data_IF_874542657525
#
_entry.id   IF_874542657525
#
_cell.length_a   1.000
_cell.length_b   1.000
_cell.length_c   1.000
_cell.angle_alpha   90.00
_cell.angle_beta   90.00
_cell.angle_gamma   90.00
#
_symmetry.space_group_name_H-M   'P 1'
#
loop_
_entity.id
_entity.type
_entity.pdbx_description
1 polymer ?
#
# COMPACT_ATOMS: atom_id res chain seq x y z
N UNK A 1 -14.90 -2.96 15.45
CA UNK A 1 -14.24 -2.54 16.49
C UNK A 1 -12.92 -3.61 16.63
N UNK A 2 -11.83 -2.68 16.88
CA UNK A 2 -10.47 -3.78 16.78
C UNK A 2 -10.25 -4.92 17.46
N UNK A 3 -10.88 -5.92 17.40
CA UNK A 3 -10.61 -7.43 18.18
C UNK A 3 -9.36 -8.22 17.77
N UNK A 4 -9.08 -9.03 18.69
CA UNK A 4 -8.22 -9.89 18.52
C UNK A 4 -8.81 -10.89 17.52
N UNK A 5 -8.10 -11.41 16.41
CA UNK A 5 -8.39 -12.43 15.57
C UNK A 5 -8.16 -13.69 15.60
N UNK A 6 -9.12 -14.58 15.78
CA UNK A 6 -9.03 -15.97 15.89
C UNK A 6 -8.54 -17.09 15.01
N UNK A 7 -8.51 -16.40 13.83
CA UNK A 7 -7.18 -17.16 12.93
C UNK A 7 -5.61 -16.89 12.80
N UNK A 8 -5.58 -15.66 13.33
CA UNK A 8 -4.10 -15.28 13.90
C UNK A 8 -3.68 -15.74 14.95
N UNK A 9 -4.47 -15.82 16.25
CA UNK A 9 -4.02 -16.59 17.32
C UNK A 9 -3.94 -17.89 16.84
N UNK A 10 -4.77 -19.13 16.28
CA UNK A 10 -4.88 -20.38 15.56
C UNK A 10 -3.45 -20.34 15.08
N UNK A 11 -2.93 -19.46 14.00
CA UNK A 11 -1.45 -19.25 12.86
C UNK A 11 -0.69 -19.04 14.64
N UNK A 12 -0.66 -18.35 15.49
CA UNK A 12 0.35 -18.24 16.47
C UNK A 12 0.38 -19.75 17.45
N UNK A 13 -0.75 -20.02 17.63
CA UNK A 13 -0.65 -21.24 18.63
C UNK A 13 -0.14 -22.76 17.91
N UNK A 14 -0.39 -22.55 16.39
CA UNK A 14 0.18 -23.55 15.57
C UNK A 14 1.58 -23.46 14.85
N UNK A 15 2.04 -22.63 15.74
CA UNK A 15 3.58 -22.01 14.89
C UNK A 15 3.67 -22.02 13.70
N UNK A 16 2.56 -21.36 12.98
CA UNK A 16 2.75 -21.05 12.03
C UNK A 16 4.36 -19.91 11.18
N UNK A 17 4.38 -19.30 10.22
CA UNK A 17 5.50 -18.75 10.09
C UNK A 17 5.35 -17.52 10.47
N UNK A 18 6.31 -16.75 11.23
CA UNK A 18 6.58 -15.43 12.10
C UNK A 18 6.02 -14.76 10.83
N UNK A 19 6.83 -14.99 9.36
CA UNK A 19 6.39 -13.24 8.83
C UNK A 19 4.98 -13.47 8.19
N UNK A 20 4.24 -14.61 8.02
CA UNK A 20 2.63 -14.48 7.82
C UNK A 20 1.87 -13.89 8.80
N UNK A 21 2.54 -14.21 10.20
CA UNK A 21 1.74 -13.52 11.41
C UNK A 21 1.78 -12.21 11.41
N UNK A 22 2.93 -11.74 11.42
CA UNK A 22 3.58 -10.48 11.03
C UNK A 22 3.02 -9.90 10.01
N UNK A 23 2.81 -10.07 8.91
CA UNK A 23 1.64 -9.66 7.88
C UNK A 23 0.36 -9.67 8.08
N UNK A 24 -0.24 -10.35 8.71
CA UNK A 24 -1.51 -10.53 9.03
C UNK A 24 -1.74 -8.94 10.04
N UNK A 25 -1.41 -9.33 10.98
CA UNK A 25 -1.65 -8.05 12.61
C UNK A 25 -1.10 -6.88 12.18
N UNK A 26 0.09 -6.61 11.47
CA UNK A 26 0.34 -5.20 10.30
C UNK A 26 -0.53 -4.82 9.80
N UNK A 27 -1.50 -5.75 8.21
CA UNK A 27 -2.56 -5.35 7.94
C UNK A 27 -3.69 -4.65 8.70
N UNK A 28 -4.12 -5.82 10.01
CA UNK A 28 -4.92 -5.16 10.83
C UNK A 28 -4.62 -3.96 11.36
N UNK A 29 -3.26 -3.40 11.79
CA UNK A 29 -3.20 -2.47 12.29
C UNK A 29 -3.11 -1.22 11.31
N UNK A 30 -2.78 -1.29 10.00
CA UNK A 30 -3.26 -0.18 9.37
C UNK A 30 -4.59 -0.22 8.84
N UNK A 31 -5.74 -1.36 8.27
CA UNK A 31 -6.73 -0.87 8.18
C UNK A 31 -7.28 -0.42 9.72
N UNK A 32 -7.09 -0.19 10.52
CA UNK A 32 -7.34 0.34 11.91
C UNK A 32 -6.94 1.42 12.10
N UNK A 33 -5.97 2.25 11.48
CA UNK A 33 -5.02 2.91 11.74
C UNK A 33 -4.41 3.14 13.57
N UNK A 34 -3.76 1.63 13.91
CA UNK A 34 -2.67 1.29 15.00
C UNK A 34 -4.03 0.46 15.51
N UNK A 35 -3.90 -0.40 16.44
CA UNK A 35 -3.82 -1.66 17.38
C UNK A 35 -4.83 -0.56 19.04
N UNK A 36 -6.24 -1.04 19.44
CA UNK A 36 -5.86 -1.10 20.83
C UNK A 36 -5.42 -1.71 22.01
N UNK A 37 -4.37 -0.41 22.24
CA UNK A 37 -3.36 -1.69 23.50
C UNK A 37 -3.47 -2.41 24.63
N UNK A 38 -4.89 -2.99 24.62
CA UNK A 38 -5.27 -4.23 25.15
C UNK A 38 -5.11 -5.28 24.12
N UNK A 39 -5.13 -5.19 22.79
CA UNK A 39 -5.35 -5.56 22.07
C UNK A 39 -3.57 -6.09 20.94
N UNK A 40 -2.88 -5.11 21.04
CA UNK A 40 -1.82 -4.92 20.74
C UNK A 40 -0.47 -5.82 21.72
N UNK A 41 -0.71 -4.89 23.08
CA UNK A 41 -0.08 -6.16 23.95
C UNK A 41 -0.74 -7.79 24.25
N UNK A 42 -1.22 -7.79 23.40
CA UNK A 42 -1.85 -9.65 23.46
C UNK A 42 -1.15 -9.99 22.98
N UNK A 43 -0.76 -9.47 21.12
CA UNK A 43 -0.48 -10.17 19.89
C UNK A 43 1.16 -10.05 20.19
N UNK A 44 1.54 -8.76 21.11
CA UNK A 44 3.14 -8.80 20.90
C UNK A 44 3.38 -9.93 22.14
N UNK A 45 2.89 -10.25 22.68
CA UNK A 45 2.78 -11.41 24.14
C UNK A 45 3.30 -12.49 23.83
N UNK A 46 1.69 -12.80 22.97
CA UNK A 46 1.92 -14.09 22.21
C UNK A 46 2.65 -14.47 20.93
N UNK A 47 3.45 -13.11 20.41
CA UNK A 47 4.65 -13.18 19.16
C UNK A 47 5.62 -13.75 20.08
N UNK A 48 5.79 -13.13 21.31
CA UNK A 48 7.61 -13.10 22.08
C UNK A 48 7.36 -14.48 22.68
N UNK A 49 6.45 -15.16 23.01
CA UNK A 49 6.20 -16.45 23.89
C UNK A 49 6.43 -17.53 22.79
N UNK A 50 5.83 -17.69 21.64
CA UNK A 50 5.86 -18.37 20.57
C UNK A 50 7.34 -18.77 19.47
N UNK A 51 7.29 -17.13 19.50
CA UNK A 51 8.82 -16.83 18.49
C UNK A 51 9.90 -16.75 18.69
N UNK A 52 10.09 -16.35 20.38
CA UNK A 52 11.42 -16.01 20.90
C UNK A 52 11.48 -14.40 21.17
N UNK A 53 11.87 -13.92 22.23
CA UNK A 53 12.28 -12.61 22.59
C UNK A 53 13.23 -11.63 21.90
N UNK A 54 13.74 -12.35 20.92
CA UNK A 54 14.72 -11.24 20.18
C UNK A 54 14.01 -10.44 19.03
N UNK A 55 12.55 -11.17 19.11
CA UNK A 55 11.47 -10.21 17.94
C UNK A 55 10.97 -8.92 18.66
N UNK A 56 11.58 -8.57 20.33
CA UNK A 56 11.24 -7.76 20.69
C UNK A 56 11.81 -6.21 19.34
N UNK A 57 13.08 -6.76 19.09
CA UNK A 57 13.43 -6.10 18.32
C UNK A 57 12.69 -5.82 16.83
N UNK A 58 11.81 -6.19 16.49
CA UNK A 58 11.63 -6.77 14.79
C UNK A 58 9.75 -6.25 15.07
N UNK A 59 9.45 -6.06 16.34
CA UNK A 59 8.00 -5.30 16.67
C UNK A 59 8.54 -4.12 17.15
N UNK A 60 9.32 -3.53 17.66
CA UNK A 60 10.12 -2.02 17.70
C UNK A 60 9.79 -1.72 16.22
N UNK A 61 10.55 -2.15 15.27
CA UNK A 61 10.65 -1.71 13.90
C UNK A 61 9.78 -1.82 13.20
N UNK A 62 9.08 -2.64 13.53
CA UNK A 62 7.53 -2.31 12.99
C UNK A 62 6.51 -1.36 13.07
N UNK A 63 6.80 -1.19 14.54
CA UNK A 63 6.02 0.43 15.64
C UNK A 63 6.60 1.49 14.87
N UNK A 64 8.10 1.40 14.49
CA UNK A 64 8.58 2.74 14.31
C UNK A 64 8.37 3.14 12.38
N UNK A 65 7.91 2.09 12.23
CA UNK A 65 7.67 1.91 10.42
C UNK A 65 6.30 1.84 10.14
N UNK A 66 5.81 2.37 11.54
CA UNK A 66 3.94 2.09 11.23
C UNK A 66 3.49 1.41 11.07
N UNK A 67 3.77 0.34 10.82
CA UNK A 67 3.00 -1.37 10.50
C UNK A 67 2.31 -1.78 11.78
N UNK A 68 2.72 -1.77 12.72
CA UNK A 68 1.90 -2.45 14.00
C UNK A 68 2.62 -1.51 14.95
N UNK A 69 1.39 -0.16 15.40
CA UNK A 69 1.03 0.92 16.44
C UNK A 69 -0.22 0.67 17.08
N UNK A 70 0.26 1.70 18.08
CA UNK A 70 -1.13 1.57 19.08
C UNK A 70 -1.80 2.76 18.36
N UNK A 71 -3.11 2.36 18.47
CA UNK A 71 -3.93 3.89 17.82
C UNK A 71 -3.95 4.89 18.93
N UNK A 72 -3.96 6.25 18.11
CA UNK A 72 -3.37 7.38 18.84
C UNK A 72 -5.08 8.17 18.83
N UNK A 73 -6.07 7.26 19.93
CA UNK A 73 -7.18 8.47 20.16
C UNK A 73 -8.10 9.24 18.95
N UNK A 74 -7.49 9.09 17.73
CA UNK A 74 -8.07 10.15 16.37
C UNK A 74 -8.75 8.78 16.24
N UNK A 75 -9.63 9.94 14.75
CA UNK A 75 -10.26 8.87 14.13
C UNK A 75 -9.83 7.98 13.12
N UNK A 76 -10.11 6.20 13.25
CA UNK A 76 -9.71 5.51 11.87
C UNK A 76 -9.80 6.26 10.32
N UNK A 77 -9.29 7.04 9.58
CA UNK A 77 -9.68 7.79 8.17
C UNK A 77 -9.37 6.18 7.01
N UNK A 78 -9.12 5.27 7.46
CA UNK A 78 -9.08 3.99 6.46
C UNK A 78 -10.52 3.98 5.71
N UNK A 79 -11.39 3.94 6.25
CA UNK A 79 -12.70 3.22 5.60
C UNK A 79 -13.05 4.56 5.03
N UNK A 80 -12.83 5.84 5.05
CA UNK A 80 -12.72 7.25 4.04
C UNK A 80 -12.04 6.58 2.86
N UNK A 81 -10.77 6.94 2.98
CA UNK A 81 -9.86 6.66 1.69
C UNK A 81 -10.47 5.35 1.28
N UNK A 82 -10.73 4.44 1.96
CA UNK A 82 -11.13 2.85 1.09
C UNK A 82 -12.40 3.31 0.65
N UNK A 83 -13.79 4.11 0.64
CA UNK A 83 -14.70 4.48 0.30
C UNK A 83 -14.64 5.18 -0.72
N UNK A 84 -13.70 6.70 -0.78
CA UNK A 84 -13.83 7.37 -1.57
C UNK A 84 -13.14 7.48 -2.45
N UNK A 85 -11.58 6.94 -2.60
CA UNK A 85 -11.05 5.83 -3.98
C UNK A 85 -11.44 4.85 -4.48
N UNK A 86 -12.79 4.02 -3.68
CA UNK A 86 -12.96 3.08 -4.45
C UNK A 86 -11.96 1.84 -4.58
N UNK A 87 -10.96 1.34 -2.68
CA UNK A 87 -10.21 0.45 -2.57
C UNK A 87 -10.94 -1.06 -2.58
N UNK A 88 -11.85 -1.38 -2.59
CA UNK A 88 -12.86 -2.38 -2.71
C UNK A 88 -13.62 -2.47 -3.24
N UNK A 89 -14.01 -3.60 -4.04
CA UNK A 89 -14.64 -3.64 -4.81
C UNK A 89 -15.17 -5.59 -4.46
N UNK A 90 -16.42 -5.67 -4.40
CA UNK A 90 -16.98 -7.11 -4.14
C UNK A 90 -17.36 -7.22 -5.72
N UNK A 91 -17.29 -8.66 -6.15
CA UNK A 91 -17.65 -9.76 -7.38
C UNK A 91 -16.65 -9.28 -8.37
N UNK A 92 -15.49 -8.80 -8.25
CA UNK A 92 -14.44 -8.58 -9.44
C UNK A 92 -14.31 -9.81 -10.12
N UNK A 93 -14.45 -9.73 -12.17
CA UNK A 93 -14.27 -10.52 -13.28
C UNK A 93 -12.68 -10.12 -13.48
N UNK A 94 -12.12 -11.64 -12.87
CA UNK A 94 -10.94 -11.89 -13.00
C UNK A 94 -10.28 -12.24 -14.21
N UNK A 95 -11.32 -12.41 -15.20
CA UNK A 95 -11.30 -13.14 -16.45
C UNK A 95 -11.10 -11.95 -17.29
N UNK A 96 -11.67 -11.22 -16.82
CA UNK A 96 -12.30 -9.66 -18.18
C UNK A 96 -12.32 -8.75 -17.29
N UNK A 97 -11.04 -8.28 -16.67
CA UNK A 97 -10.89 -7.50 -15.64
C UNK A 97 -11.09 -6.23 -16.36
N UNK A 98 -12.08 -5.16 -15.48
CA UNK A 98 -12.50 -3.99 -15.93
C UNK A 98 -11.64 -2.97 -15.16
N UNK A 99 -11.54 -3.34 -14.32
CA UNK A 99 -10.81 -2.03 -12.72
C UNK A 99 -9.56 -2.97 -12.39
N UNK A 100 -8.56 -2.15 -11.91
CA UNK A 100 -7.08 -2.54 -11.16
C UNK A 100 -6.96 -3.30 -9.91
N UNK A 101 -8.13 -3.78 -9.36
CA UNK A 101 -9.00 -4.51 -8.44
C UNK A 101 -8.58 -6.23 -8.35
N UNK A 102 -8.31 -6.66 -9.68
CA UNK A 102 -7.99 -7.60 -10.17
C UNK A 102 -7.24 -8.68 -9.53
N UNK A 103 -6.10 -7.67 -9.62
CA UNK A 103 -5.02 -8.14 -8.86
C UNK A 103 -4.84 -8.45 -7.13
N UNK A 104 -5.44 -7.84 -7.24
CA UNK A 104 -5.91 -8.83 -5.45
C UNK A 104 -7.51 -9.10 -4.85
N UNK A 105 -8.20 -9.56 -6.64
CA UNK A 105 -9.60 -10.42 -6.34
C UNK A 105 -10.56 -9.34 -5.43
N UNK A 106 -10.42 -8.19 -5.34
CA UNK A 106 -11.60 -7.20 -4.59
C UNK A 106 -10.59 -5.81 -4.62
N UNK A 107 -9.37 -5.70 -4.24
CA UNK A 107 -8.38 -5.23 -3.42
C UNK A 107 -7.74 -4.05 -4.41
N UNK A 108 -7.70 -2.72 -5.24
CA UNK A 108 -7.04 -1.67 -5.95
C UNK A 108 -6.25 -1.12 -5.02
N UNK A 109 -4.93 -1.45 -5.67
CA UNK A 109 -3.72 -0.77 -5.04
C UNK A 109 -3.77 0.56 -4.61
N UNK A 110 -3.83 1.23 -3.53
CA UNK A 110 -3.85 2.73 -3.87
C UNK A 110 -2.97 3.55 -3.83
N UNK A 111 -1.45 2.92 -4.25
CA UNK A 111 -0.42 3.92 -5.04
C UNK A 111 -0.88 3.47 -6.48
N UNK A 112 -1.76 3.07 -6.75
CA UNK A 112 -1.74 2.84 -8.71
C UNK A 112 -3.24 3.13 -8.82
N UNK A 113 -4.16 3.44 -7.88
CA UNK A 113 -5.51 3.98 -7.98
C UNK A 113 -4.75 6.02 -7.94
N UNK A 114 -3.92 5.99 -6.89
CA UNK A 114 -3.41 7.40 -7.16
C UNK A 114 -3.16 7.86 -8.33
N UNK A 115 -1.87 6.99 -8.98
CA UNK A 115 -1.35 7.05 -10.12
C UNK A 115 -2.41 7.24 -11.22
N UNK A 116 -3.25 6.81 -11.28
CA UNK A 116 -4.94 6.66 -12.02
C UNK A 116 -5.54 7.96 -12.05
N UNK A 117 -5.79 8.80 -10.47
CA UNK A 117 -6.60 9.35 -10.75
C UNK A 117 -5.45 10.62 -10.89
N UNK A 118 -4.29 10.68 -10.82
CA UNK A 118 -3.45 11.73 -11.08
C UNK A 118 -3.75 11.85 -13.23
N UNK A 119 -3.63 11.13 -13.30
CA UNK A 119 -3.80 11.03 -14.83
C UNK A 119 -5.46 11.66 -15.03
N UNK A 120 -6.36 11.90 -14.41
CA UNK A 120 -7.39 11.68 -14.92
C UNK A 120 -8.58 11.00 -13.78
N UNK A 121 -9.36 12.36 -13.18
CA UNK A 121 -9.48 13.61 -13.56
C UNK A 121 -8.15 14.41 -12.95
N UNK A 122 -7.34 13.98 -12.29
CA UNK A 122 -6.27 15.14 -11.73
C UNK A 122 -7.08 15.00 -10.14
N UNK A 123 -5.74 15.17 -9.51
CA UNK A 123 -5.53 15.33 -8.12
C UNK A 123 -6.50 15.98 -7.09
N UNK A 124 -7.02 17.46 -8.05
CA UNK A 124 -7.27 18.20 -7.40
C UNK A 124 -9.23 17.36 -6.84
N UNK A 125 -9.43 16.88 -7.93
CA UNK A 125 -10.66 15.70 -7.61
C UNK A 125 -11.08 14.98 -6.24
N UNK A 126 -9.35 14.73 -5.64
CA UNK A 126 -9.44 14.20 -4.01
C UNK A 126 -8.49 14.93 -3.02
N UNK A 127 -8.20 16.22 -2.72
CA UNK A 127 -7.26 16.94 -2.37
C UNK A 127 -7.88 16.64 -0.71
N UNK A 128 -9.24 16.25 -0.33
CA UNK A 128 -9.57 16.07 1.25
C UNK A 128 -8.27 14.41 1.45
N UNK A 129 -8.53 13.47 0.66
CA UNK A 129 -7.77 12.54 1.04
C UNK A 129 -6.58 12.42 1.08
N UNK A 130 -6.02 13.29 -0.14
CA UNK A 130 -4.40 13.36 -0.17
C UNK A 130 -3.92 14.19 1.15
N UNK A 131 -4.50 15.15 2.05
CA UNK A 131 -4.44 16.11 3.36
C UNK A 131 -4.06 14.77 4.17
N UNK A 132 -4.63 13.69 4.53
CA UNK A 132 -4.93 12.69 5.84
C UNK A 132 -3.54 11.61 5.14
N UNK A 133 -3.36 11.92 4.06
CA UNK A 133 -1.98 11.03 3.93
C UNK A 133 -1.06 10.95 3.98
N UNK A 134 0.61 10.73 4.51
CA UNK A 134 1.58 10.71 5.04
C UNK A 134 2.18 11.88 4.09
N UNK A 135 2.86 12.86 3.76
CA UNK A 135 3.93 13.50 3.34
C UNK A 135 3.09 14.51 2.67
N UNK A 136 3.95 15.73 1.74
CA UNK A 136 3.36 16.66 0.64
C UNK A 136 2.93 16.18 -0.94
N UNK A 137 1.71 16.54 -1.26
CA UNK A 137 1.57 16.21 -3.00
C UNK A 137 1.87 17.54 -3.50
N UNK A 138 2.96 18.04 -4.80
CA UNK A 138 3.18 19.19 -5.03
C UNK A 138 3.42 18.77 -6.44
N UNK A 139 3.52 19.90 -7.60
CA UNK A 139 3.61 19.60 -8.67
C UNK A 139 4.44 20.85 -9.12
N UNK A 140 6.10 20.31 -10.24
CA UNK A 140 6.74 21.04 -10.26
C UNK A 140 6.90 21.09 -11.70
N UNK A 141 7.42 22.03 -12.26
CA UNK A 141 7.31 22.57 -13.91
C UNK A 141 8.63 22.80 -14.33
N UNK A 142 9.73 21.46 -14.90
CA UNK A 142 10.69 22.05 -15.42
C UNK A 142 10.56 22.71 -17.03
N UNK A 143 11.68 23.81 -17.69
CA UNK A 143 11.17 24.36 -18.61
C UNK A 143 11.50 23.69 -19.69
N UNK A 144 11.23 23.28 -20.85
CA UNK A 144 12.08 23.11 -21.93
C UNK A 144 12.85 24.19 -22.65
N UNK A 145 14.55 23.23 -23.05
CA UNK A 145 14.98 24.55 -24.05
C UNK A 145 13.94 25.21 -25.32
N UNK A 146 14.12 26.24 -25.47
CA UNK A 146 12.99 27.05 -26.17
C UNK A 146 13.20 26.43 -27.82
N UNK A 147 14.43 25.66 -28.04
CA UNK A 147 14.22 24.94 -29.10
C UNK A 147 13.54 23.38 -29.79
N UNK A 148 13.47 23.28 -28.24
CA UNK A 148 12.87 21.94 -28.40
C UNK A 148 11.27 21.69 -27.88
N UNK A 149 10.52 22.70 -27.79
CA UNK A 149 9.45 23.30 -27.49
C UNK A 149 8.32 22.84 -28.27
N UNK A 150 8.08 21.20 -28.18
CA UNK A 150 7.10 21.04 -29.59
C UNK A 150 5.30 20.96 -28.72
N UNK A 151 4.40 21.63 -29.61
CA UNK A 151 3.21 21.17 -29.84
C UNK A 151 2.91 20.15 -29.70
N UNK A 152 2.13 19.93 -28.82
CA UNK A 152 1.58 18.43 -28.25
C UNK A 152 0.53 17.83 -29.45
N UNK A 153 0.57 16.81 -30.17
CA UNK A 153 -0.74 16.38 -31.06
C UNK A 153 -1.65 15.77 -30.01
N UNK A 154 -2.91 16.14 -30.70
CA UNK A 154 -4.18 15.61 -30.44
C UNK A 154 -4.15 14.02 -30.15
N UNK A 155 -4.42 13.37 -29.37
CA UNK A 155 -4.42 11.40 -29.72
C UNK A 155 -3.12 11.07 -28.95
N UNK A 156 -1.72 11.77 -28.61
CA UNK A 156 -0.66 11.41 -27.96
C UNK A 156 -1.04 10.87 -26.93
N UNK A 157 -0.56 9.22 -26.75
CA UNK A 157 -0.47 9.21 -25.35
C UNK A 157 0.66 9.94 -24.44
N UNK A 158 0.28 10.03 -22.95
CA UNK A 158 1.56 10.47 -22.13
C UNK A 158 1.97 9.66 -21.69
N UNK A 159 3.58 10.00 -21.99
CA UNK A 159 4.60 8.69 -20.97
C UNK A 159 4.27 9.46 -19.59
N UNK A 160 4.67 8.55 -18.65
CA UNK A 160 4.44 8.85 -17.20
C UNK A 160 5.73 8.26 -16.81
N UNK A 161 6.80 8.19 -16.33
CA UNK A 161 7.85 7.98 -15.22
C UNK A 161 7.20 7.52 -13.88
N UNK A 162 6.72 6.64 -13.35
CA UNK A 162 6.33 6.41 -11.82
C UNK A 162 7.41 5.80 -11.18
N UNK A 163 7.74 6.32 -10.17
CA UNK A 163 9.08 6.03 -9.21
C UNK A 163 8.39 5.83 -7.82
N UNK A 164 8.44 4.46 -7.33
CA UNK A 164 8.21 4.50 -6.34
C UNK A 164 9.56 4.08 -5.63
N UNK A 165 9.20 4.83 -4.71
CA UNK A 165 10.51 4.85 -3.58
C UNK A 165 10.30 4.51 -2.18
N UNK A 166 11.33 3.10 -2.21
CA UNK A 166 10.69 2.38 -1.23
C UNK A 166 10.12 0.89 -1.40
N UNK A 167 9.91 0.74 -2.43
CA UNK A 167 9.69 -0.87 -3.41
C UNK A 167 8.13 -0.67 -3.93
N UNK A 168 8.13 -1.73 -4.81
CA UNK A 168 7.09 -1.92 -5.85
C UNK A 168 6.86 -3.52 -5.42
N UNK A 169 5.71 -3.97 -6.27
CA UNK A 169 5.37 -5.12 -5.78
C UNK A 169 4.68 -5.33 -7.53
N UNK A 170 4.64 -7.01 -7.67
CA UNK A 170 4.46 -7.17 -8.94
C UNK A 170 2.98 -7.18 -9.43
N UNK A 171 2.11 -7.22 -8.20
CA UNK A 171 0.41 -6.92 -7.99
C UNK A 171 0.24 -5.60 -8.73
N UNK A 172 1.13 -4.21 -7.92
CA UNK A 172 1.59 -3.10 -8.58
C UNK A 172 1.82 -2.38 -10.28
N UNK A 173 3.06 -3.35 -10.52
CA UNK A 173 3.33 -3.00 -11.68
C UNK A 173 2.51 -3.80 -12.79
N UNK A 174 1.62 -5.13 -12.33
CA UNK A 174 0.63 -5.27 -13.32
C UNK A 174 -1.05 -4.50 -13.37
N UNK A 175 -0.89 -4.13 -12.29
CA UNK A 175 -2.27 -3.21 -12.27
C UNK A 175 -1.77 -1.59 -13.49
N UNK A 176 -0.72 -1.40 -13.27
CA UNK A 176 -0.13 0.08 -13.92
C UNK A 176 0.44 -0.17 -15.57
N UNK A 177 0.36 -1.68 -16.29
CA UNK A 177 0.28 -2.45 -17.48
C UNK A 177 -0.95 -2.40 -17.81
N UNK A 178 -2.19 -2.82 -16.65
CA UNK A 178 -3.41 -2.80 -17.05
C UNK A 178 -3.64 -1.26 -17.48
N UNK A 179 -3.50 -0.59 -17.13
CA UNK A 179 -3.95 1.04 -16.96
C UNK A 179 -3.68 1.38 -18.39
N UNK A 180 -2.30 0.99 -18.46
CA UNK A 180 -1.50 1.33 -19.75
C UNK A 180 -2.09 1.01 -21.17
N UNK A 181 -2.86 -0.55 -21.23
CA UNK A 181 -3.60 -0.59 -22.18
C UNK A 181 -4.96 -0.27 -22.09
N UNK A 182 -5.50 0.54 -21.29
CA UNK A 182 -7.02 1.09 -21.33
C UNK A 182 -6.57 2.43 -22.55
N UNK A 183 -7.42 2.37 -23.47
CA UNK A 183 -7.99 3.17 -24.75
C UNK A 183 -8.17 4.41 -24.50
N UNK A 184 -8.51 4.75 -23.19
CA UNK A 184 -9.19 5.73 -22.51
C UNK A 184 -7.98 6.39 -21.69
N UNK A 185 -7.59 5.49 -20.97
CA UNK A 185 -6.20 5.82 -19.91
C UNK A 185 -5.61 7.02 -20.45
N UNK A 186 -5.47 7.47 -22.06
CA UNK A 186 -4.58 8.75 -22.36
C UNK A 186 -2.76 8.55 -21.51
N UNK A 187 -2.35 7.62 -20.90
CA UNK A 187 -1.31 7.77 -20.29
C UNK A 187 -0.78 6.44 -20.34
N UNK A 188 0.65 5.78 -20.58
CA UNK A 188 1.64 5.09 -20.69
C UNK A 188 2.39 4.70 -19.61
N UNK A 189 2.76 3.82 -18.37
CA UNK A 189 3.57 4.25 -17.59
C UNK A 189 5.05 3.16 -17.84
N UNK A 190 6.07 4.17 -17.21
CA UNK A 190 7.12 3.51 -17.23
C UNK A 190 7.62 3.64 -15.82
N UNK A 191 8.15 2.17 -15.22
CA UNK A 191 8.22 1.71 -13.83
C UNK A 191 9.65 2.45 -13.52
N UNK A 192 9.61 3.00 -11.97
CA UNK A 192 11.04 2.83 -11.66
C UNK A 192 10.70 2.29 -10.16
N UNK A 193 11.86 2.16 -9.70
CA UNK A 193 11.53 1.57 -8.34
C UNK A 193 13.09 1.74 -7.82
N UNK A 194 13.20 1.54 -5.97
CA UNK A 194 14.38 0.97 -5.26
C UNK A 194 14.76 -0.15 -5.20
N UNK A 195 13.35 -0.82 -4.86
CA UNK A 195 13.61 -2.73 -5.20
C UNK A 195 12.34 -3.07 -5.57
N UNK A 196 11.83 -4.00 -6.02
CA UNK A 196 11.45 -5.04 -6.21
C UNK A 196 10.88 -5.60 -5.21
N UNK A 197 9.98 -6.34 -4.09
CA UNK A 197 9.82 -6.74 -3.11
C UNK A 197 8.33 -7.18 -2.94
N UNK A 198 8.11 -8.23 -2.36
CA UNK A 198 6.65 -8.54 -1.42
C UNK A 198 6.76 -8.37 -0.08
N UNK A 199 5.62 -8.44 0.67
CA UNK A 199 5.10 -8.39 2.30
C UNK A 199 6.23 -8.90 3.09
N UNK A 200 6.71 -10.43 2.47
CA UNK A 200 7.60 -11.39 3.09
C UNK A 200 8.86 -10.77 3.44
N UNK A 201 9.67 -9.86 2.17
CA UNK A 201 10.83 -10.16 1.68
C UNK A 201 10.99 -8.48 2.58
N UNK A 202 9.98 -7.77 2.25
CA UNK A 202 9.62 -6.23 3.21
C UNK A 202 9.92 -6.44 4.42
N UNK A 203 8.91 -7.55 5.47
CA UNK A 203 9.33 -7.57 6.83
C UNK A 203 10.42 -8.23 7.12
N UNK A 204 11.25 -9.02 6.51
CA UNK A 204 12.41 -9.55 6.68
C UNK A 204 13.26 -8.61 6.80
N UNK A 205 13.41 -7.30 5.95
CA UNK A 205 14.27 -6.31 5.77
C UNK A 205 14.19 -5.28 7.22
N UNK A 206 13.28 -5.53 8.02
CA UNK A 206 13.02 -4.54 9.14
C UNK A 206 13.39 -5.39 10.53
N UNK A 207 13.86 -7.26 10.05
CA UNK A 207 13.96 -7.47 11.32
C UNK A 207 15.39 -7.37 11.42
N UNK A 208 16.34 -7.77 12.53
CA UNK A 208 17.61 -7.70 12.81
C UNK A 208 18.27 -8.97 12.41
N UNK A 209 19.68 -8.99 11.91
CA UNK A 209 20.33 -10.14 11.16
C UNK A 209 20.33 -11.13 12.86
N UNK A 210 20.04 -12.12 12.81
CA UNK A 210 20.69 -13.13 14.30
C UNK A 210 22.59 -12.80 14.38
N UNK A 211 22.48 -12.67 15.23
CA UNK A 211 24.61 -12.14 16.01
C UNK A 211 24.89 -13.83 15.83
#
# INVERSE_FOLDING_TARGET
>A
MSLVNGYIEDCIAQKHSLIKVLRLVCLQSVCNSGLKQKVLDYYKREILQTYGYEHILTLHNLEKAGLLKPQMGGRNNYPTIRKTLRLWMDDVNEQNPTDISYVYSGYAPLSVRLAQLLSRPGWRSIEEVLRILPGPHFEERQPLPTGLQKKRQPGENRITLIFFLGGVTFAEVAALRFLSQLEDGGTEYVIATTKLMNGATWIESLMEKPV
#
